data_IF_425694686424
#
_entry.id   IF_425694686424
#
_cell.length_a   1.000
_cell.length_b   1.000
_cell.length_c   1.000
_cell.angle_alpha   90.00
_cell.angle_beta   90.00
_cell.angle_gamma   90.00
#
_symmetry.space_group_name_H-M   'P 1'
#
loop_
_entity.id
_entity.type
_entity.pdbx_description
1 polymer ?
#
# COMPACT_ATOMS: atom_id res chain seq x y z
N UNK A 1 -5.51 19.68 -7.27
CA UNK A 1 -5.40 19.46 -5.95
C UNK A 1 -4.99 17.95 -5.69
N UNK A 2 -4.26 18.25 -4.55
CA UNK A 2 -3.72 17.26 -3.86
C UNK A 2 -4.96 16.20 -3.13
N UNK A 3 -4.82 14.81 -3.25
CA UNK A 3 -5.67 14.32 -2.97
C UNK A 3 -5.31 13.25 -1.95
N UNK A 4 -5.09 12.83 -0.63
CA UNK A 4 -5.06 11.13 -0.25
C UNK A 4 -6.38 10.73 0.29
N UNK A 5 -6.71 9.42 -0.47
CA UNK A 5 -8.06 9.13 -0.68
C UNK A 5 -7.55 7.39 0.11
N UNK A 6 -8.41 7.70 1.18
CA UNK A 6 -8.21 5.77 1.63
C UNK A 6 -9.87 5.18 0.64
N UNK A 7 -9.73 4.54 -0.09
CA UNK A 7 -10.31 3.62 -0.73
C UNK A 7 -10.73 2.44 0.05
N UNK A 8 -10.26 1.72 0.72
CA UNK A 8 -10.37 0.75 1.24
C UNK A 8 -9.69 0.63 2.58
N UNK A 9 -9.90 0.22 3.54
CA UNK A 9 -9.26 -0.43 4.80
C UNK A 9 -9.94 -1.16 6.08
N UNK A 10 -9.08 -2.13 6.50
CA UNK A 10 -9.14 -3.27 7.09
C UNK A 10 -9.02 -4.69 6.43
N UNK A 11 -9.44 -5.33 7.08
CA UNK A 11 -8.82 -7.19 6.67
C UNK A 11 -9.67 -7.71 5.19
N UNK A 12 -10.48 -6.85 5.14
CA UNK A 12 -10.88 -7.58 3.56
C UNK A 12 -10.40 -7.11 2.43
N UNK A 13 -9.56 -5.57 2.95
CA UNK A 13 -8.69 -5.14 1.43
C UNK A 13 -8.26 -3.43 2.11
N UNK A 14 -7.45 -3.61 1.70
CA UNK A 14 -6.70 -2.23 1.68
C UNK A 14 -5.95 -1.42 0.69
N UNK A 15 -6.24 -0.30 -0.04
CA UNK A 15 -6.29 0.63 -1.22
C UNK A 15 -5.97 1.71 -0.74
N UNK A 16 -4.74 2.66 -1.24
CA UNK A 16 -4.61 4.19 -0.62
C UNK A 16 -4.54 4.35 -2.29
N UNK A 17 -5.17 6.01 -2.52
CA UNK A 17 -5.07 6.44 -3.95
C UNK A 17 -4.03 8.12 -3.43
N UNK A 18 -2.95 8.54 -3.75
CA UNK A 18 -2.20 9.42 -3.18
C UNK A 18 -2.29 10.52 -4.80
N UNK A 19 -2.28 11.72 -5.03
CA UNK A 19 -1.77 11.58 -6.35
C UNK A 19 -2.77 13.51 -6.13
N UNK A 20 -3.13 13.65 -7.75
CA UNK A 20 -4.15 14.80 -8.47
C UNK A 20 -5.59 14.07 -8.61
N UNK A 21 -6.37 15.02 -9.35
CA UNK A 21 -7.66 14.51 -10.43
C UNK A 21 -6.99 13.90 -11.51
N UNK A 22 -5.91 14.16 -11.77
CA UNK A 22 -5.15 13.59 -13.05
C UNK A 22 -4.00 12.65 -13.37
N UNK A 23 -3.59 12.16 -11.95
CA UNK A 23 -1.96 11.72 -11.39
C UNK A 23 -2.24 11.21 -10.55
N UNK A 24 -1.84 9.91 -10.38
CA UNK A 24 -1.55 9.38 -9.05
C UNK A 24 -1.06 7.85 -9.04
N UNK A 25 -0.80 7.24 -7.93
CA UNK A 25 -0.15 6.36 -7.63
C UNK A 25 -1.50 5.37 -6.77
N UNK A 26 -1.25 4.58 -6.62
CA UNK A 26 -2.04 3.09 -5.13
C UNK A 26 -0.75 2.56 -4.29
N UNK A 27 -1.24 2.73 -3.02
CA UNK A 27 -0.69 1.93 -2.46
C UNK A 27 -1.58 0.81 -2.03
N UNK A 28 -0.89 -0.23 -2.15
CA UNK A 28 -2.03 -1.14 -2.41
C UNK A 28 -3.18 -1.27 -3.30
N UNK A 29 -3.67 -2.96 -2.97
CA UNK A 29 -5.08 -2.89 -4.30
C UNK A 29 -5.33 -4.24 -3.50
N UNK A 30 -6.28 -4.14 -2.26
CA UNK A 30 -7.03 -5.80 -1.75
C UNK A 30 -8.17 -6.24 -2.16
N UNK A 31 -8.74 -5.06 -2.18
CA UNK A 31 -10.23 -5.78 -3.30
C UNK A 31 -10.10 -6.14 -4.80
N UNK A 32 -11.19 -6.59 -5.64
CA UNK A 32 -10.98 -7.26 -6.64
C UNK A 32 -11.15 -5.81 -7.61
N UNK A 33 -10.82 -6.33 -8.87
CA UNK A 33 -10.46 -4.90 -9.60
C UNK A 33 -11.77 -3.90 -10.22
N UNK A 34 -12.64 -4.39 -9.95
CA UNK A 34 -13.94 -4.22 -10.17
C UNK A 34 -14.77 -2.90 -9.26
N UNK A 35 -13.79 -3.35 -7.53
CA UNK A 35 -14.42 -2.89 -6.63
C UNK A 35 -13.34 -1.51 -6.49
N UNK A 36 -12.35 -1.77 -7.03
CA UNK A 36 -11.07 -0.36 -7.07
C UNK A 36 -11.31 0.52 -8.39
N UNK A 37 -11.83 0.34 -9.03
CA UNK A 37 -12.40 1.17 -10.53
C UNK A 37 -13.67 1.47 -9.53
N UNK A 38 -14.31 1.04 -9.46
CA UNK A 38 -15.78 1.57 -8.76
C UNK A 38 -15.48 2.68 -7.25
N UNK A 39 -14.31 2.56 -6.87
CA UNK A 39 -13.69 3.57 -5.57
C UNK A 39 -13.37 4.74 -5.72
N UNK A 40 -12.52 4.29 -6.85
CA UNK A 40 -11.60 5.55 -7.62
C UNK A 40 -13.05 6.67 -8.74
N UNK A 41 -14.04 5.84 -8.96
CA UNK A 41 -14.73 6.86 -9.54
C UNK A 41 -15.69 7.09 -8.80
N UNK A 42 -16.14 6.64 -7.67
CA UNK A 42 -16.55 7.40 -6.68
C UNK A 42 -16.19 8.41 -5.94
N UNK A 43 -14.88 8.53 -6.03
CA UNK A 43 -14.03 9.64 -5.74
C UNK A 43 -13.77 10.78 -6.63
N UNK A 44 -14.30 10.46 -7.82
CA UNK A 44 -14.37 11.41 -8.97
C UNK A 44 -13.46 11.31 -9.67
N UNK A 45 -12.09 10.15 -9.35
CA UNK A 45 -11.45 9.71 -10.00
C UNK A 45 -11.12 8.67 -11.23
N UNK A 46 -10.48 9.13 -12.34
CA UNK A 46 -10.28 7.62 -13.65
C UNK A 46 -9.51 6.73 -12.85
N UNK A 47 -9.30 5.55 -13.22
CA UNK A 47 -8.99 4.70 -13.32
C UNK A 47 -7.46 4.35 -14.37
N UNK A 48 -7.38 5.38 -15.54
CA UNK A 48 -6.66 5.93 -15.83
C UNK A 48 -5.82 7.14 -15.53
N UNK A 49 -6.11 7.36 -14.55
CA UNK A 49 -4.89 8.76 -13.84
C UNK A 49 -4.15 7.68 -12.83
N UNK A 50 -4.01 6.50 -12.86
CA UNK A 50 -3.31 5.58 -11.97
C UNK A 50 -2.05 5.25 -12.58
N UNK A 51 -0.41 5.83 -12.22
CA UNK A 51 0.42 5.68 -13.14
C UNK A 51 1.12 4.70 -12.21
N UNK A 52 0.71 4.53 -11.19
CA UNK A 52 1.56 2.66 -10.47
C UNK A 52 0.86 2.45 -9.64
N UNK A 53 1.11 1.23 -9.55
CA UNK A 53 0.68 0.19 -7.96
C UNK A 53 2.33 0.05 -6.93
N UNK A 54 2.06 0.59 -5.66
CA UNK A 54 3.14 0.51 -5.06
C UNK A 54 2.25 -0.87 -3.86
N UNK A 55 3.04 -2.35 -3.95
CA UNK A 55 2.51 -3.26 -2.75
C UNK A 55 3.11 -3.35 -1.63
N UNK A 56 2.85 -3.20 -0.33
CA UNK A 56 3.44 -2.93 0.59
C UNK A 56 3.74 -4.42 1.59
N UNK A 57 3.08 -5.24 0.88
CA UNK A 57 3.42 -7.24 1.19
C UNK A 57 2.30 -7.79 0.25
N UNK A 58 2.93 -9.45 0.42
CA UNK A 58 1.63 -10.08 -0.70
C UNK A 58 0.84 -10.45 0.20
N UNK A 59 0.00 -10.40 1.14
CA UNK A 59 -1.21 -10.71 1.90
C UNK A 59 -2.85 -10.18 0.87
N UNK A 60 -3.41 -11.48 0.37
CA UNK A 60 -4.93 -11.21 -0.54
C UNK A 60 -5.57 -9.99 -0.36
N UNK A 61 -5.45 -9.39 0.85
CA UNK A 61 -5.90 -8.34 1.25
C UNK A 61 -5.66 -7.08 0.76
N UNK A 62 -4.35 -7.04 0.07
CA UNK A 62 -3.30 -5.79 -0.51
C UNK A 62 -3.41 -5.91 -1.66
N UNK A 63 -3.49 -7.41 -2.34
CA UNK A 63 -3.17 -7.54 -3.95
C UNK A 63 -4.18 -8.17 -4.83
N UNK A 64 -5.39 -7.91 -4.26
CA UNK A 64 -6.81 -8.47 -4.86
C UNK A 64 -7.07 -8.00 -6.35
N UNK A 65 -6.76 -7.11 -6.56
CA UNK A 65 -6.94 -6.21 -7.55
C UNK A 65 -5.77 -6.45 -9.09
N UNK A 66 -4.64 -6.85 -7.89
CA UNK A 66 -3.76 -6.56 -8.51
C UNK A 66 -2.96 -6.71 -10.06
N UNK A 67 -3.26 -8.02 -10.46
CA UNK A 67 -3.15 -8.80 -11.67
C UNK A 67 -3.99 -8.60 -12.78
N UNK A 68 -5.44 -8.36 -12.43
CA UNK A 68 -6.59 -7.61 -13.19
C UNK A 68 -6.25 -6.64 -13.33
N UNK A 69 -6.18 -5.39 -12.62
CA UNK A 69 -6.29 -3.98 -12.69
C UNK A 69 -4.99 -4.02 -13.28
N UNK A 70 -3.63 -4.01 -12.89
CA UNK A 70 -2.45 -3.85 -13.83
C UNK A 70 -2.21 -4.21 -14.94
N UNK A 71 -3.21 -5.36 -15.19
CA UNK A 71 -3.16 -5.88 -17.12
C UNK A 71 -3.88 -4.90 -17.84
N UNK A 72 -5.01 -4.40 -17.18
CA UNK A 72 -6.05 -3.50 -17.85
C UNK A 72 -5.44 -2.39 -18.20
N UNK A 73 -4.75 -1.67 -17.06
CA UNK A 73 -4.53 -0.25 -16.89
C UNK A 73 -2.86 -0.04 -17.93
N UNK A 74 -2.47 -1.47 -18.00
CA UNK A 74 -0.74 -1.29 -18.38
C UNK A 74 0.20 -0.42 -17.27
N UNK A 75 -0.34 -0.94 -16.06
CA UNK A 75 -0.25 -0.29 -14.78
C UNK A 75 1.17 -0.71 -14.06
N UNK A 76 2.63 -0.19 -14.16
CA UNK A 76 3.93 -0.94 -13.33
C UNK A 76 3.42 -1.26 -12.10
N UNK A 77 3.79 -2.60 -11.68
CA UNK A 77 4.05 -2.67 -10.06
C UNK A 77 5.55 -2.25 -9.50
N UNK A 78 5.28 -1.93 -8.41
CA UNK A 78 6.61 -1.39 -7.50
C UNK A 78 6.56 -2.44 -6.43
N UNK A 79 7.28 -3.40 -5.75
CA UNK A 79 7.47 -3.78 -4.43
C UNK A 79 8.89 -4.49 -3.65
N UNK A 80 9.04 -4.51 -2.68
CA UNK A 80 10.55 -5.11 -2.37
C UNK A 80 10.64 -6.53 -3.04
N UNK A 81 11.78 -6.83 -2.80
CA UNK A 81 12.80 -7.90 -3.56
C UNK A 81 11.83 -9.20 -2.99
N UNK A 82 11.45 -9.28 -1.66
CA UNK A 82 10.60 -10.73 -0.66
C UNK A 82 9.29 -10.58 -1.40
N UNK A 83 8.91 -9.59 -1.29
CA UNK A 83 7.22 -9.50 -1.88
C UNK A 83 7.13 -9.82 -3.33
N UNK A 84 7.73 -9.55 -3.96
CA UNK A 84 8.23 -9.97 -5.70
C UNK A 84 7.93 -11.26 -5.77
N UNK A 85 9.38 -12.06 -5.16
CA UNK A 85 9.24 -13.31 -5.08
C UNK A 85 8.13 -13.60 -4.36
N UNK A 86 7.61 -13.29 -3.33
CA UNK A 86 6.52 -14.57 -2.78
C UNK A 86 5.15 -14.61 -3.95
N UNK A 87 4.92 -13.04 -4.67
CA UNK A 87 4.07 -12.71 -5.42
C UNK A 87 3.92 -13.30 -6.39
N UNK A 88 5.27 -13.23 -7.11
CA UNK A 88 5.45 -14.42 -8.63
C UNK A 88 5.06 -16.32 -8.13
N UNK A 89 5.94 -16.19 -7.23
CA UNK A 89 5.81 -17.93 -6.50
C UNK A 89 4.15 -17.73 -6.25
N UNK A 90 3.20 -17.11 -5.98
CA UNK A 90 1.61 -17.05 -5.80
C UNK A 90 1.24 -17.15 -7.16
N UNK A 91 1.88 -16.94 -8.66
CA UNK A 91 1.67 -16.67 -9.67
C UNK A 91 0.48 -15.37 -10.11
N UNK A 92 0.69 -14.29 -9.09
CA UNK A 92 -0.12 -13.04 -9.03
C UNK A 92 0.79 -12.49 -10.35
N UNK A 93 1.85 -12.50 -10.64
CA UNK A 93 2.47 -11.46 -11.38
C UNK A 93 2.61 -12.00 -13.08
N UNK A 94 2.30 -13.07 -13.42
CA UNK A 94 2.02 -13.73 -14.50
C UNK A 94 0.37 -12.78 -15.16
N UNK A 95 1.17 -11.29 -15.67
CA UNK A 95 0.48 -10.26 -16.35
C UNK A 95 1.55 -9.39 -16.89
N UNK A 96 0.65 -9.34 -18.35
CA UNK A 96 1.86 -7.87 -19.20
C UNK A 96 1.58 -6.98 -18.46
N UNK A 97 2.49 -6.75 -17.56
CA UNK A 97 2.87 -5.43 -16.95
C UNK A 97 3.80 -5.41 -16.54
N UNK A 98 5.08 -4.15 -16.05
CA UNK A 98 6.08 -3.90 -15.52
C UNK A 98 6.02 -4.57 -14.33
N UNK A 99 6.98 -4.87 -13.56
CA UNK A 99 7.29 -5.21 -12.39
C UNK A 99 8.80 -4.57 -12.12
N UNK A 100 9.01 -3.64 -11.16
CA UNK A 100 10.03 -3.04 -10.28
C UNK A 100 10.10 -3.44 -9.32
N UNK A 101 12.03 -3.84 -8.77
CA UNK A 101 11.92 -3.82 -7.15
C UNK A 101 12.21 -2.29 -6.82
N UNK A 102 11.80 -2.08 -5.35
CA UNK A 102 11.89 -1.22 -4.46
C UNK A 102 13.05 -1.57 -3.73
N UNK A 103 13.96 -0.76 -3.75
CA UNK A 103 15.38 -0.95 -2.49
C UNK A 103 14.96 0.38 -1.47
N UNK A 104 15.28 1.71 -1.98
CA UNK A 104 15.27 2.72 -1.41
C UNK A 104 14.05 3.30 -1.91
N UNK A 105 13.94 4.05 -3.33
CA UNK A 105 13.03 4.85 -3.82
C UNK A 105 13.31 4.37 -5.23
N UNK A 106 12.02 5.08 -5.63
CA UNK A 106 11.36 5.51 -7.08
C UNK A 106 10.75 6.50 -7.57
N UNK A 107 10.89 6.74 -8.75
CA UNK A 107 10.33 8.44 -9.01
C UNK A 107 9.18 7.62 -10.23
N UNK A 108 8.17 8.54 -10.05
CA UNK A 108 6.68 7.95 -11.51
C UNK A 108 5.94 9.24 -11.46
N UNK A 109 6.17 9.93 -12.77
CA UNK A 109 5.72 11.00 -12.94
C UNK A 109 6.20 12.38 -12.24
N UNK A 110 5.52 12.89 -11.17
CA UNK A 110 5.68 14.14 -10.37
C UNK A 110 6.24 13.73 -8.85
N UNK A 111 5.75 12.03 -8.50
CA UNK A 111 5.93 11.70 -7.31
C UNK A 111 7.53 11.14 -6.84
N UNK A 112 8.19 11.18 -5.90
CA UNK A 112 9.21 11.11 -5.36
C UNK A 112 8.36 10.14 -4.31
N UNK A 113 8.78 8.48 -4.68
CA UNK A 113 8.78 7.30 -3.64
C UNK A 113 9.43 7.08 -2.79
N UNK A 114 9.79 6.87 -1.54
CA UNK A 114 10.84 6.43 -0.24
C UNK A 114 10.19 4.61 0.50
N UNK A 115 10.74 4.07 0.42
CA UNK A 115 10.04 2.85 0.94
C UNK A 115 10.90 2.58 2.44
N UNK A 116 10.20 2.34 3.56
CA UNK A 116 10.99 2.11 5.10
C UNK A 116 10.25 0.31 5.63
N UNK A 117 11.34 -0.10 6.16
CA UNK A 117 10.51 -1.49 6.44
C UNK A 117 9.51 -1.41 7.54
N UNK A 118 8.29 -2.18 7.98
CA UNK A 118 7.40 -2.37 8.44
C UNK A 118 7.45 -4.22 9.30
N UNK A 119 7.38 -4.29 10.05
CA UNK A 119 7.08 -5.27 11.03
C UNK A 119 6.05 -6.64 10.85
N UNK A 120 6.09 -6.81 9.92
CA UNK A 120 4.79 -8.06 9.92
C UNK A 120 4.67 -9.18 9.77
N UNK A 121 3.89 -10.42 9.51
CA UNK A 121 4.50 -11.19 8.55
C UNK A 121 4.21 -11.39 7.68
N UNK A 122 5.30 -11.22 6.77
CA UNK A 122 5.04 -11.12 5.44
C UNK A 122 6.56 -11.45 5.07
N UNK A 123 6.78 -11.80 3.76
CA UNK A 123 8.37 -11.93 3.16
C UNK A 123 9.20 -11.10 3.36
N UNK A 124 8.93 -9.48 3.22
CA UNK A 124 9.71 -8.49 3.07
C UNK A 124 8.09 -7.07 3.32
N UNK A 125 8.05 -6.99 4.34
CA UNK A 125 6.96 -5.94 4.35
C UNK A 125 7.33 -4.49 4.38
N UNK A 126 6.74 -3.23 3.59
CA UNK A 126 7.05 -1.89 3.75
C UNK A 126 5.93 -1.50 3.83
N UNK A 127 6.32 0.14 4.24
CA UNK A 127 5.25 0.96 4.03
C UNK A 127 6.03 2.18 3.09
N UNK A 128 5.40 3.29 2.98
CA UNK A 128 5.59 4.16 1.72
C UNK A 128 5.40 5.76 1.93
N UNK A 129 6.06 6.01 2.19
CA UNK A 129 6.68 8.00 2.03
C UNK A 129 6.39 8.29 0.39
N UNK A 130 5.89 9.02 0.21
CA UNK A 130 5.44 9.91 -0.91
C UNK A 130 5.51 11.26 -0.78
N UNK A 131 6.62 11.83 -1.55
CA UNK A 131 6.51 13.08 -1.93
C UNK A 131 5.96 13.88 -3.30
N UNK A 132 5.37 15.04 -3.24
CA UNK A 132 5.22 15.49 -4.93
C UNK A 132 5.74 16.86 -4.60
N UNK A 133 5.92 17.40 -6.30
CA UNK A 133 7.02 18.64 -6.38
C UNK A 133 6.32 19.55 -4.93
N UNK A 134 5.48 19.73 -4.86
CA UNK A 134 5.52 21.28 -4.10
C UNK A 134 5.72 20.87 -2.82
N UNK A 135 6.39 19.94 -2.69
CA UNK A 135 6.59 19.12 -0.80
C UNK A 135 5.86 18.55 0.08
N UNK A 136 4.20 18.60 -0.38
CA UNK A 136 3.60 17.86 0.38
C UNK A 136 3.80 16.27 0.38
N UNK A 137 4.26 16.31 1.65
CA UNK A 137 4.25 14.35 2.18
C UNK A 137 2.98 13.70 2.76
N UNK A 138 3.40 12.54 2.42
CA UNK A 138 2.25 11.57 2.72
C UNK A 138 2.72 10.18 3.21
N UNK A 139 2.36 9.79 4.00
CA UNK A 139 2.76 8.39 4.07
C UNK A 139 1.67 7.36 4.80
N UNK A 140 2.25 6.15 4.42
CA UNK A 140 1.47 4.38 4.27
C UNK A 140 1.95 3.63 5.59
N UNK A 141 1.65 3.39 6.26
CA UNK A 141 2.70 2.49 7.23
C UNK A 141 1.38 1.52 7.79
N UNK A 142 0.64 0.76 7.11
CA UNK A 142 -0.19 -0.53 7.71
C UNK A 142 0.64 -1.76 8.24
N UNK A 143 -0.38 -3.03 8.36
CA UNK A 143 0.02 -3.72 9.13
C UNK A 143 1.46 -3.81 9.73
N UNK A 144 1.04 -3.03 11.01
CA UNK A 144 2.19 -2.88 12.04
C UNK A 144 2.03 -3.65 13.22
N UNK A 145 3.21 -4.75 13.42
CA UNK A 145 3.47 -4.69 14.89
C UNK A 145 4.09 -3.97 15.91
N UNK A 146 4.82 -3.01 15.98
CA UNK A 146 5.94 -2.60 16.03
C UNK A 146 6.12 -0.68 15.25
N UNK A 147 5.39 0.26 15.89
CA UNK A 147 7.06 1.16 15.08
C UNK A 147 7.86 1.41 15.52
N UNK A 148 8.91 0.96 14.91
CA UNK A 148 10.64 1.04 15.08
C UNK A 148 10.81 2.16 14.62
N UNK A 149 12.32 2.70 15.08
CA UNK A 149 12.93 3.88 14.39
C UNK A 149 12.94 4.12 13.21
N UNK A 150 12.81 3.33 11.84
CA UNK A 150 12.83 3.36 10.21
C UNK A 150 11.52 3.87 10.43
N UNK A 151 10.36 3.07 10.42
CA UNK A 151 8.81 3.76 10.92
C UNK A 151 8.73 5.02 10.85
N UNK A 152 9.34 5.53 12.28
CA UNK A 152 9.06 6.45 12.85
C UNK A 152 9.51 7.56 11.80
N UNK A 153 10.98 7.77 11.38
CA UNK A 153 11.73 8.15 10.45
C UNK A 153 11.11 8.47 9.21
N UNK A 154 10.46 7.49 8.46
CA UNK A 154 9.35 7.74 7.32
C UNK A 154 8.13 8.04 7.75
N UNK A 155 7.66 8.66 8.87
CA UNK A 155 6.63 8.95 8.88
C UNK A 155 6.97 10.40 9.31
N UNK A 156 7.81 10.74 10.25
CA UNK A 156 7.99 12.22 10.51
C UNK A 156 7.97 13.09 9.57
N UNK A 157 7.68 14.47 9.48
CA UNK A 157 7.40 15.57 8.77
C UNK A 157 6.28 15.79 7.27
N UNK A 158 5.62 13.87 7.57
CA UNK A 158 4.71 14.07 6.47
C UNK A 158 3.56 14.91 6.99
N UNK A 159 2.43 15.33 6.14
CA UNK A 159 1.83 16.08 5.95
C UNK A 159 0.28 15.73 6.67
N UNK A 160 0.06 14.25 5.69
CA UNK A 160 -0.78 12.93 6.39
C UNK A 160 0.31 11.95 6.37
N UNK A 161 -0.69 10.67 7.40
CA UNK A 161 -0.21 9.40 7.61
C UNK A 161 -1.30 8.62 7.49
N UNK A 162 -1.02 7.58 7.15
CA UNK A 162 -2.08 6.48 7.21
C UNK A 162 -1.43 6.04 8.16
N UNK A 163 -2.14 5.66 9.44
CA UNK A 163 -1.19 4.64 10.39
C UNK A 163 -2.22 3.92 10.94
N UNK A 164 -1.82 1.99 10.53
CA UNK A 164 -2.10 1.61 11.98
C UNK A 164 -2.46 1.77 12.94
N UNK A 165 -4.07 1.65 13.47
CA UNK A 165 -4.18 1.65 14.56
C UNK A 165 -5.55 0.93 15.14
N UNK A 166 -5.71 -0.66 14.85
CA UNK A 166 -6.44 -1.29 14.79
C UNK A 166 -6.86 -2.07 16.03
N UNK A 167 -6.57 -2.14 17.22
CA UNK A 167 -6.50 -2.59 18.15
C UNK A 167 -6.80 -1.75 19.91
N UNK A 168 -8.11 -2.44 20.39
CA UNK A 168 -7.69 -1.70 21.50
C UNK A 168 -7.15 -3.12 22.60
N UNK A 169 -6.46 -2.66 23.11
CA UNK A 169 -5.34 -3.22 24.58
C UNK A 169 -6.33 -3.87 25.31
N UNK A 170 -7.78 -3.53 25.45
CA UNK A 170 -8.50 -4.19 26.41
C UNK A 170 -9.04 -5.36 25.57
N UNK A 171 -9.76 -4.90 24.57
CA UNK A 171 -10.33 -5.97 23.53
C UNK A 171 -9.04 -7.01 23.05
N UNK A 172 -7.97 -6.76 22.99
CA UNK A 172 -7.11 -7.58 22.37
C UNK A 172 -6.70 -8.48 23.29
N UNK A 173 -6.22 -7.92 24.99
CA UNK A 173 -6.13 -8.90 25.83
C UNK A 173 -7.51 -10.22 26.29
N UNK A 174 -8.71 -9.62 26.14
CA UNK A 174 -9.60 -9.86 26.70
C UNK A 174 -10.40 -11.13 25.15
N UNK A 175 -9.78 -10.85 24.05
CA UNK A 175 -10.57 -11.10 23.05
C UNK A 175 -10.30 -12.73 22.90
N UNK A 176 -10.56 -13.45 21.69
CA UNK A 176 -10.60 -15.02 21.35
C UNK A 176 -9.21 -15.13 21.16
N UNK A 177 -8.36 -14.39 20.61
CA UNK A 177 -6.84 -14.73 20.05
C UNK A 177 -6.32 -15.99 20.74
N UNK A 178 -5.45 -16.76 20.45
CA UNK A 178 -4.93 -17.12 20.59
C UNK A 178 -3.64 -16.25 21.43
N UNK A 179 -2.73 -16.39 22.50
CA UNK A 179 -1.54 -15.96 22.99
C UNK A 179 -0.27 -15.43 21.83
N UNK A 180 0.16 -16.67 21.27
CA UNK A 180 1.05 -15.87 19.98
C UNK A 180 0.65 -14.70 19.21
N UNK A 181 -0.79 -15.05 19.23
CA UNK A 181 -1.58 -13.04 17.98
C UNK A 181 -1.51 -12.47 19.02
N UNK A 182 -1.69 -12.30 20.40
CA UNK A 182 -1.87 -11.26 20.56
C UNK A 182 -0.64 -11.03 20.90
N UNK A 183 0.16 -11.44 21.11
CA UNK A 183 1.91 -10.99 21.15
C UNK A 183 2.33 -9.87 20.23
N UNK A 184 1.77 -10.51 18.87
CA UNK A 184 2.14 -10.27 17.64
C UNK A 184 1.21 -9.03 17.17
N UNK A 185 0.21 -8.69 17.35
CA UNK A 185 -0.80 -7.80 17.57
C UNK A 185 -0.40 -6.33 18.90
#
# INVERSE_FOLDING_TARGET
MYRFCTLFSGSSGNSTYIGTDEHGILIDAGKNAKQVTLSLLEEGLSPDCVEALFITHEHSDHIGALRVFCKKHGIPVYASRGTLEALDKGGHLNGDFPVYEMSEFADVGEFHIECFHTMHDAAESMGYTVELENGFKAAVATDLGVITDEVRAGIIGCNTVLLESNHDIGMLSNGPYPYPLKRRI
#
